data_IF_885577175417
#
_entry.id   IF_885577175417
#
_cell.length_a   1.000
_cell.length_b   1.000
_cell.length_c   1.000
_cell.angle_alpha   90.00
_cell.angle_beta   90.00
_cell.angle_gamma   90.00
#
_symmetry.space_group_name_H-M   'P 1'
#
loop_
_entity.id
_entity.type
_entity.pdbx_description
1 polymer ?
#
# COMPACT_ATOMS: atom_id res chain seq x y z
N UNK A 1 -16.82 65.69 9.27
CA UNK A 1 -16.06 64.48 10.09
C UNK A 1 -15.33 63.55 8.68
N UNK A 2 -13.58 63.21 9.33
CA UNK A 2 -12.42 62.85 8.71
C UNK A 2 -12.82 61.54 8.16
N UNK A 3 -12.56 61.67 6.81
CA UNK A 3 -11.89 60.19 6.10
C UNK A 3 -10.58 59.34 7.00
N UNK A 4 -10.47 58.05 7.19
CA UNK A 4 -9.18 57.57 6.77
C UNK A 4 -9.43 56.14 7.07
N UNK A 5 -8.83 55.12 5.86
CA UNK A 5 -8.63 54.06 5.81
C UNK A 5 -8.21 53.27 6.99
N UNK A 6 -9.05 51.15 7.07
CA UNK A 6 -8.27 50.56 7.29
C UNK A 6 -8.71 49.02 6.28
N UNK A 7 -8.52 49.48 5.53
CA UNK A 7 -7.39 48.69 4.47
C UNK A 7 -6.02 48.80 4.60
N UNK A 8 -5.49 47.58 5.04
CA UNK A 8 -3.92 47.67 5.29
C UNK A 8 -3.74 47.60 7.07
N UNK A 9 -4.39 46.82 7.29
CA UNK A 9 -3.24 45.58 9.03
C UNK A 9 -4.54 44.98 9.22
N UNK A 10 -4.17 43.71 8.96
CA UNK A 10 -3.22 42.58 9.18
C UNK A 10 -2.87 41.58 8.31
N UNK A 11 -2.36 41.51 7.47
CA UNK A 11 -1.57 40.33 6.13
C UNK A 11 0.00 39.81 6.87
N UNK A 12 0.09 40.65 7.95
CA UNK A 12 1.52 40.40 8.66
C UNK A 12 0.75 38.73 9.86
N UNK A 13 -0.11 38.44 10.39
CA UNK A 13 -0.04 37.37 11.07
C UNK A 13 -0.35 36.26 10.97
N UNK A 14 -0.64 36.01 9.15
CA UNK A 14 -1.37 34.86 8.91
C UNK A 14 -0.22 33.83 8.02
N UNK A 15 1.41 34.13 7.97
CA UNK A 15 2.67 33.97 7.59
C UNK A 15 3.47 33.08 8.81
N UNK A 16 3.33 33.31 9.85
CA UNK A 16 4.12 33.24 11.13
C UNK A 16 3.30 31.75 11.69
N UNK A 17 2.19 31.81 11.68
CA UNK A 17 1.41 30.32 12.12
C UNK A 17 1.63 28.98 11.27
N UNK A 18 1.82 29.27 9.99
CA UNK A 18 2.04 28.31 9.31
C UNK A 18 3.51 27.48 9.28
N UNK A 19 4.49 28.01 10.12
CA UNK A 19 5.96 27.71 9.72
C UNK A 19 6.46 27.14 11.27
N UNK A 20 5.12 27.16 12.02
CA UNK A 20 5.13 26.07 13.45
C UNK A 20 4.47 25.19 12.98
N UNK A 21 3.79 24.45 12.03
CA UNK A 21 2.81 23.66 11.83
C UNK A 21 3.66 22.48 11.35
N UNK A 22 4.45 23.08 10.93
CA UNK A 22 5.55 22.19 9.65
C UNK A 22 6.14 21.51 10.86
N UNK A 23 7.15 21.96 11.64
CA UNK A 23 8.02 21.13 12.80
C UNK A 23 7.52 20.73 13.44
N UNK A 24 6.29 20.47 14.00
CA UNK A 24 5.48 19.41 14.73
C UNK A 24 5.10 18.30 13.95
N UNK A 25 5.53 18.61 12.42
CA UNK A 25 5.07 17.03 11.81
C UNK A 25 6.26 15.80 11.63
N UNK A 26 7.38 16.27 11.98
CA UNK A 26 8.76 15.58 12.22
C UNK A 26 8.80 15.31 12.85
N UNK A 27 8.33 14.38 13.75
CA UNK A 27 8.24 13.63 15.18
C UNK A 27 7.75 12.30 15.12
N UNK A 28 7.50 11.72 14.22
CA UNK A 28 7.54 10.46 13.94
C UNK A 28 7.38 9.98 11.82
N UNK A 29 8.96 9.93 11.59
CA UNK A 29 8.97 8.77 10.19
C UNK A 29 8.00 9.79 8.56
N UNK A 30 8.94 10.51 7.75
CA UNK A 30 8.45 10.24 6.99
C UNK A 30 8.00 8.43 6.27
N UNK A 31 6.89 8.84 6.07
CA UNK A 31 6.49 7.05 6.22
C UNK A 31 4.51 6.93 6.40
N UNK A 32 4.11 7.44 6.77
CA UNK A 32 2.51 7.17 7.14
C UNK A 32 1.54 8.16 6.71
N UNK A 33 1.58 7.71 5.59
CA UNK A 33 -0.07 8.26 4.66
C UNK A 33 -0.59 6.95 4.67
N UNK A 34 -0.25 5.79 4.77
CA UNK A 34 -0.86 4.39 4.96
C UNK A 34 -2.01 4.60 6.06
N UNK A 35 -2.89 4.35 5.02
CA UNK A 35 -4.57 3.89 5.64
C UNK A 35 -4.68 4.08 6.81
N UNK A 36 -5.73 5.01 7.68
CA UNK A 36 -6.33 4.93 8.91
C UNK A 36 -7.40 3.65 9.01
N UNK A 37 -6.76 2.62 8.47
CA UNK A 37 -7.49 1.17 8.96
C UNK A 37 -6.10 0.14 8.93
N UNK A 38 -6.08 -0.29 10.56
CA UNK A 38 -4.85 -1.45 10.13
C UNK A 38 -6.03 -2.42 9.93
N UNK A 39 -5.33 -2.65 8.76
CA UNK A 39 -5.49 -3.78 7.86
C UNK A 39 -4.79 -5.16 8.21
N UNK A 40 -5.60 -5.98 8.79
CA UNK A 40 -4.76 -7.58 9.04
C UNK A 40 -4.89 -8.58 7.89
N UNK A 41 -3.54 -8.71 7.81
CA UNK A 41 -3.36 -9.61 6.62
C UNK A 41 -2.98 -11.29 7.12
N UNK A 42 -4.01 -12.34 6.81
CA UNK A 42 -4.00 -13.48 6.84
C UNK A 42 -3.73 -14.37 5.93
N UNK A 43 -2.80 -15.49 5.98
CA UNK A 43 -2.50 -16.36 5.25
C UNK A 43 -3.26 -17.63 5.43
N UNK A 44 -4.40 -17.85 4.32
CA UNK A 44 -4.88 -19.14 4.47
C UNK A 44 -3.82 -20.34 3.80
N UNK A 45 -3.50 -20.64 3.98
CA UNK A 45 -2.59 -22.17 3.46
C UNK A 45 -3.11 -23.11 3.22
N UNK A 46 -4.51 -23.69 4.01
CA UNK A 46 -5.35 -24.46 3.59
C UNK A 46 -6.19 -24.57 2.48
N UNK A 47 -6.60 -22.79 1.64
CA UNK A 47 -7.51 -22.45 0.53
C UNK A 47 -5.95 -22.36 -0.26
N UNK A 48 -5.04 -21.81 0.05
CA UNK A 48 -3.59 -21.25 -0.36
C UNK A 48 -4.60 -19.66 -1.06
N UNK A 49 -4.87 -19.03 0.01
CA UNK A 49 -5.18 -17.43 -0.19
C UNK A 49 -4.78 -16.95 0.75
N UNK A 50 -4.32 -15.24 0.73
CA UNK A 50 -3.64 -14.40 1.62
C UNK A 50 -5.33 -13.78 1.47
N UNK A 51 -5.81 -13.73 2.81
CA UNK A 51 -6.93 -12.41 2.63
C UNK A 51 -6.76 -11.25 3.99
N UNK A 52 -6.88 -9.92 3.51
CA UNK A 52 -6.84 -9.10 4.31
C UNK A 52 -8.26 -8.17 4.76
N UNK A 53 -8.63 -8.04 6.09
CA UNK A 53 -9.52 -8.00 7.08
C UNK A 53 -9.36 -6.41 7.55
N UNK A 54 -10.03 -5.81 7.68
CA UNK A 54 -10.64 -4.64 8.21
C UNK A 54 -11.10 -4.79 9.01
N UNK A 55 -10.68 -5.21 10.96
CA UNK A 55 -11.47 -5.89 11.95
C UNK A 55 -12.01 -6.78 11.26
N UNK A 56 -13.02 -7.13 11.31
CA UNK A 56 -13.92 -7.94 11.46
C UNK A 56 -14.33 -8.61 9.88
N UNK A 57 -13.91 -7.67 9.16
CA UNK A 57 -14.65 -7.77 7.32
C UNK A 57 -13.04 -8.11 6.21
N UNK A 58 -13.15 -9.40 5.52
CA UNK A 58 -12.60 -9.47 4.82
C UNK A 58 -12.84 -8.49 3.55
N UNK A 59 -11.88 -7.59 3.17
CA UNK A 59 -12.37 -6.45 2.07
C UNK A 59 -11.12 -6.95 0.84
N UNK A 60 -10.17 -7.72 0.92
CA UNK A 60 -9.46 -8.28 -0.05
C UNK A 60 -8.94 -9.68 -0.02
N UNK A 61 -8.71 -10.24 -0.63
CA UNK A 61 -8.05 -11.78 -1.01
C UNK A 61 -7.20 -11.82 -2.05
N UNK A 62 -6.25 -12.55 -1.84
CA UNK A 62 -4.75 -12.82 -3.21
C UNK A 62 -5.00 -14.33 -2.89
N UNK A 63 -5.67 -14.89 -4.01
CA UNK A 63 -5.44 -16.47 -4.32
C UNK A 63 -4.23 -16.41 -5.07
N UNK A 64 -3.68 -17.56 -4.52
CA UNK A 64 -2.26 -18.48 -4.82
C UNK A 64 -2.23 -19.86 -5.09
N UNK A 65 -0.91 -19.58 -5.77
CA UNK A 65 -0.80 -21.85 -5.65
C UNK A 65 0.63 -21.74 -5.23
N UNK A 66 1.25 -23.42 -4.98
CA UNK A 66 2.36 -23.82 -4.90
C UNK A 66 2.91 -24.46 -5.99
N UNK A 67 3.58 -24.55 -6.67
CA UNK A 67 3.93 -25.33 -7.97
C UNK A 67 5.38 -25.55 -8.05
N UNK A 68 5.84 -26.13 -7.72
CA UNK A 68 7.51 -26.73 -7.96
C UNK A 68 7.97 -25.93 -7.05
N UNK A 69 7.97 -25.79 -6.28
CA UNK A 69 9.22 -24.56 -5.21
C UNK A 69 8.72 -23.48 -5.13
N UNK A 70 8.18 -22.78 -5.78
CA UNK A 70 7.63 -21.16 -6.16
C UNK A 70 6.11 -21.00 -6.08
N UNK A 71 5.48 -19.62 -5.24
CA UNK A 71 4.41 -19.02 -5.39
C UNK A 71 3.88 -18.77 -6.52
N UNK A 72 3.08 -18.92 -7.30
CA UNK A 72 1.88 -18.36 -8.30
C UNK A 72 0.95 -17.41 -7.92
N UNK A 73 1.13 -16.21 -7.65
CA UNK A 73 -0.31 -15.16 -7.61
C UNK A 73 -0.78 -15.06 -8.76
N UNK A 74 -2.10 -15.60 -8.58
CA UNK A 74 -3.19 -15.56 -9.47
C UNK A 74 -3.74 -14.49 -10.15
N UNK A 75 -4.83 -14.27 -8.69
CA UNK A 75 -5.40 -13.50 -8.75
C UNK A 75 -5.60 -12.50 -7.61
N UNK A 76 -6.21 -10.92 -7.82
CA UNK A 76 -6.44 -10.32 -6.62
C UNK A 76 -7.73 -9.68 -6.08
N UNK A 77 -8.72 -10.11 -5.52
CA UNK A 77 -10.09 -9.62 -5.52
C UNK A 77 -10.02 -8.49 -4.40
N UNK A 78 -10.34 -7.50 -4.47
CA UNK A 78 -10.92 -5.96 -3.43
C UNK A 78 -12.05 -5.70 -3.74
N UNK A 79 -12.70 -5.71 -2.46
CA UNK A 79 -13.78 -5.28 -3.12
C UNK A 79 -14.06 -3.92 -3.42
N UNK A 80 -14.68 -3.74 -4.28
CA UNK A 80 -14.89 -2.36 -4.92
C UNK A 80 -14.97 -0.99 -4.23
N UNK A 81 -15.67 -1.19 -2.79
CA UNK A 81 -15.59 0.22 -1.94
C UNK A 81 -14.72 0.60 -1.73
N UNK A 82 -13.30 -0.19 -1.39
CA UNK A 82 -12.03 -0.34 -0.47
C UNK A 82 -11.19 -0.07 -1.72
N UNK A 83 -11.58 -0.55 -2.79
CA UNK A 83 -10.22 0.20 -4.57
C UNK A 83 -9.53 0.87 -4.36
N UNK A 84 -10.12 2.05 -3.67
CA UNK A 84 -9.32 4.15 -3.55
C UNK A 84 -8.45 4.11 -2.89
N UNK A 85 -8.50 2.82 -1.95
CA UNK A 85 -7.58 3.05 -0.67
C UNK A 85 -6.16 2.52 -0.57
N UNK A 86 -5.53 1.70 -1.55
CA UNK A 86 -4.60 1.58 -1.88
C UNK A 86 -4.12 -0.35 -0.92
N UNK A 87 -5.45 -0.41 -0.55
CA UNK A 87 -5.85 -2.37 -0.20
C UNK A 87 -5.12 -3.36 -1.03
N UNK A 88 -4.98 -2.98 -2.10
CA UNK A 88 -4.27 -4.00 -2.66
C UNK A 88 -3.31 -4.14 -2.92
N UNK A 89 -2.41 -2.60 -3.16
CA UNK A 89 -0.85 -2.28 -2.48
C UNK A 89 -0.69 -2.73 -1.93
N UNK A 90 -1.51 -2.70 -0.47
CA UNK A 90 -0.86 -3.04 1.18
C UNK A 90 -0.85 -4.70 0.87
N UNK A 91 -2.06 -5.29 0.76
CA UNK A 91 -1.48 -6.74 0.99
C UNK A 91 -0.70 -7.44 0.01
N UNK A 92 -0.83 -7.14 -1.43
CA UNK A 92 0.80 -7.11 -2.31
C UNK A 92 1.86 -6.92 -1.77
N UNK A 93 2.45 -5.81 -1.51
CA UNK A 93 3.30 -5.65 -0.07
C UNK A 93 3.86 -6.58 0.87
N UNK A 94 2.64 -6.72 1.90
CA UNK A 94 2.75 -7.64 2.93
C UNK A 94 2.55 -8.88 2.48
N UNK A 95 2.25 -9.60 1.54
CA UNK A 95 2.41 -11.14 0.68
C UNK A 95 3.84 -10.84 0.49
N UNK A 96 4.11 -10.54 -0.35
CA UNK A 96 5.54 -10.40 -0.91
C UNK A 96 6.72 -10.08 0.51
N UNK A 97 6.51 -9.34 1.53
CA UNK A 97 7.50 -9.68 2.38
C UNK A 97 7.32 -10.88 2.86
N UNK A 98 6.36 -11.33 3.31
CA UNK A 98 6.21 -12.66 4.29
C UNK A 98 6.71 -13.68 3.30
N UNK A 99 6.68 -13.58 1.79
CA UNK A 99 7.33 -14.38 1.00
C UNK A 99 9.33 -14.61 0.98
N UNK A 100 9.34 -12.98 0.98
CA UNK A 100 10.87 -12.83 0.93
C UNK A 100 12.13 -13.55 1.77
N UNK A 101 11.71 -14.02 3.12
CA UNK A 101 12.35 -14.65 3.98
C UNK A 101 12.28 -16.06 3.79
N UNK A 102 11.30 -16.81 3.04
CA UNK A 102 11.34 -17.97 2.84
C UNK A 102 12.24 -18.47 1.44
N UNK A 103 12.45 -17.20 1.07
CA UNK A 103 13.84 -17.80 -0.10
C UNK A 103 13.03 -18.13 -1.69
N UNK A 104 11.58 -18.49 -1.34
CA UNK A 104 10.77 -18.73 -2.91
C UNK A 104 10.66 -17.85 -3.72
N UNK A 105 10.78 -18.07 -4.67
CA UNK A 105 10.53 -17.77 -6.13
C UNK A 105 9.09 -16.98 -6.29
N UNK A 106 8.46 -16.31 -6.69
CA UNK A 106 7.14 -16.28 -7.19
C UNK A 106 6.83 -15.89 -8.77
N UNK A 107 5.82 -16.28 -9.40
CA UNK A 107 5.33 -15.96 -10.52
C UNK A 107 3.92 -15.32 -10.76
N UNK A 108 4.21 -13.97 -11.24
CA UNK A 108 3.21 -13.27 -11.22
C UNK A 108 2.39 -13.39 -12.40
N UNK A 109 0.90 -13.88 -12.80
CA UNK A 109 -0.17 -14.09 -13.16
C UNK A 109 -1.09 -13.18 -13.36
N UNK A 110 -1.46 -12.36 -12.39
CA UNK A 110 -2.20 -11.38 -12.31
C UNK A 110 -1.24 -9.82 -12.78
N UNK A 111 -2.26 -8.82 -13.17
CA UNK A 111 -1.40 -7.44 -14.08
C UNK A 111 -1.10 -6.90 -12.55
N UNK A 112 -2.21 -6.80 -11.75
CA UNK A 112 -2.15 -5.63 -10.76
C UNK A 112 -0.73 -5.68 -10.21
N UNK A 113 -0.45 -7.35 -10.07
CA UNK A 113 0.41 -7.65 -8.91
C UNK A 113 1.98 -7.17 -10.05
N UNK A 114 1.67 -7.73 -11.04
CA UNK A 114 2.85 -7.35 -12.41
C UNK A 114 2.83 -5.62 -12.49
N UNK A 115 2.36 -4.96 -12.14
CA UNK A 115 2.16 -3.25 -12.17
C UNK A 115 2.55 -3.08 -10.70
N UNK A 116 2.15 -3.57 -9.37
CA UNK A 116 2.38 -3.40 -8.10
C UNK A 116 4.82 -3.32 -8.13
N UNK A 117 5.05 -4.65 -8.82
CA UNK A 117 5.77 -5.12 -8.56
C UNK A 117 7.05 -3.90 -9.81
N UNK A 118 6.40 -3.41 -10.92
CA UNK A 118 6.93 -2.86 -11.81
C UNK A 118 7.06 -1.45 -10.97
N UNK A 119 6.41 -0.80 -10.01
CA UNK A 119 6.57 0.05 -9.23
C UNK A 119 7.48 -0.21 -8.32
N UNK A 120 7.79 -0.88 -7.87
CA UNK A 120 8.69 -1.67 -6.82
C UNK A 120 9.37 -2.44 -7.24
N UNK A 121 10.84 -1.84 -7.52
CA UNK A 121 11.82 -2.91 -8.45
C UNK A 121 12.43 -3.52 -7.20
N UNK A 122 12.20 -3.35 -5.57
CA UNK A 122 12.99 -4.09 -4.51
C UNK A 122 12.66 -5.72 -4.75
N UNK A 123 10.92 -6.04 -5.47
CA UNK A 123 10.58 -7.11 -5.32
C UNK A 123 11.00 -8.06 -6.55
N UNK A 124 11.78 -7.17 -7.51
CA UNK A 124 11.86 -7.69 -9.08
C UNK A 124 12.71 -8.76 -8.69
N UNK A 125 13.82 -9.51 -7.23
CA UNK A 125 14.59 -10.71 -7.19
C UNK A 125 13.65 -11.63 -7.09
N UNK A 126 12.25 -11.48 -6.58
CA UNK A 126 11.52 -12.51 -5.73
C UNK A 126 10.95 -13.04 -7.53
N UNK A 127 10.70 -12.47 -8.08
CA UNK A 127 10.00 -12.32 -9.39
C UNK A 127 10.73 -13.47 -9.96
N UNK A 128 10.79 -15.15 -10.26
CA UNK A 128 11.01 -16.48 -11.18
C UNK A 128 10.88 -15.48 -12.18
N UNK A 129 11.79 -15.00 -12.93
CA UNK A 129 12.10 -14.75 -14.74
C UNK A 129 12.21 -15.65 -15.81
N UNK A 130 11.88 -16.79 -15.30
CA UNK A 130 12.03 -17.98 -15.83
C UNK A 130 10.86 -18.54 -16.75
N UNK A 131 9.86 -18.02 -16.31
CA UNK A 131 7.97 -17.90 -16.48
C UNK A 131 7.98 -16.44 -17.87
N UNK A 132 8.87 -16.86 -19.15
CA UNK A 132 8.11 -16.21 -20.24
C UNK A 132 6.99 -16.92 -20.97
N UNK A 133 5.86 -16.52 -20.48
CA UNK A 133 4.61 -16.58 -21.22
C UNK A 133 5.09 -16.11 -22.54
N UNK A 134 5.40 -16.97 -23.78
CA UNK A 134 5.37 -16.75 -25.02
C UNK A 134 4.22 -16.30 -25.70
#
# INVERSE_FOLDING_TARGET
MTVTTSVEAEAAAREENNATLIAALDKTGLGEVESSWELDVINDTERSRWFAAIGAEAIAELSYRFVGGRVVLLTTWVDPAYRHHQVATELIARVLDEIRPTGKKITVICPVVGEFIARNPQYRDLIDRHCHVG
#
